data_IF_648626020350
#
_entry.id   IF_648626020350
#
_cell.length_a   1.000
_cell.length_b   1.000
_cell.length_c   1.000
_cell.angle_alpha   90.00
_cell.angle_beta   90.00
_cell.angle_gamma   90.00
#
_symmetry.space_group_name_H-M   'P 1'
#
loop_
_entity.id
_entity.type
_entity.pdbx_description
1 polymer ?
#
# COMPACT_ATOMS: atom_id res chain seq x y z
N UNK A 1 21.25 -33.63 33.34
CA UNK A 1 20.00 -33.72 33.38
C UNK A 1 19.21 -32.49 32.97
N UNK A 2 19.23 -31.15 32.01
CA UNK A 2 18.06 -30.66 31.91
C UNK A 2 16.59 -30.88 31.65
N UNK A 3 15.79 -30.66 32.22
CA UNK A 3 14.69 -30.52 32.32
C UNK A 3 13.92 -29.30 31.54
N UNK A 4 13.84 -29.78 29.89
CA UNK A 4 12.96 -28.95 29.57
C UNK A 4 11.32 -28.88 29.72
N UNK A 5 10.49 -27.95 29.86
CA UNK A 5 9.55 -28.29 30.53
C UNK A 5 8.81 -27.78 28.65
N UNK A 6 8.27 -28.76 28.38
CA UNK A 6 7.29 -28.35 27.36
C UNK A 6 6.42 -28.17 27.85
N UNK A 7 5.97 -26.51 27.55
CA UNK A 7 4.57 -25.93 27.86
C UNK A 7 3.49 -26.18 26.17
N UNK A 8 3.01 -27.70 26.70
CA UNK A 8 1.87 -27.87 26.21
C UNK A 8 1.21 -26.53 25.68
N UNK A 9 0.99 -25.85 25.15
CA UNK A 9 0.10 -24.68 24.62
C UNK A 9 -1.39 -25.36 24.23
N UNK A 10 -1.56 -24.92 25.34
CA UNK A 10 -3.36 -25.55 25.15
C UNK A 10 -4.43 -25.08 23.75
N UNK A 11 -4.18 -26.26 22.62
CA UNK A 11 -4.98 -26.26 21.57
C UNK A 11 -6.02 -24.90 21.75
N UNK A 12 -6.78 -25.27 22.54
CA UNK A 12 -8.46 -24.39 22.99
C UNK A 12 -7.86 -23.02 23.13
N UNK A 13 -6.98 -22.27 23.40
CA UNK A 13 -6.55 -21.36 23.77
C UNK A 13 -5.95 -20.76 22.28
N UNK A 14 -5.42 -21.08 21.66
CA UNK A 14 -4.87 -21.09 20.50
C UNK A 14 -6.17 -20.69 19.23
N UNK A 15 -6.92 -21.52 19.13
CA UNK A 15 -7.82 -21.56 18.76
C UNK A 15 -9.00 -20.41 18.69
N UNK A 16 -9.79 -20.22 20.58
CA UNK A 16 -10.10 -18.91 20.46
C UNK A 16 -9.55 -17.73 20.08
N UNK A 17 -8.01 -17.33 20.16
CA UNK A 17 -7.28 -16.30 19.95
C UNK A 17 -7.81 -15.98 18.42
N UNK A 18 -7.18 -17.58 17.55
CA UNK A 18 -7.15 -17.02 16.39
C UNK A 18 -8.94 -16.57 15.66
N UNK A 19 -10.10 -16.78 16.22
CA UNK A 19 -10.89 -16.65 16.31
C UNK A 19 -11.43 -15.03 16.15
N UNK A 20 -11.12 -15.02 17.55
CA UNK A 20 -10.81 -13.46 18.10
C UNK A 20 -10.45 -12.60 16.94
N UNK A 21 -9.11 -13.08 16.37
CA UNK A 21 -8.44 -12.34 15.79
C UNK A 21 -8.86 -12.20 14.54
N UNK A 22 -10.08 -12.98 13.98
CA UNK A 22 -10.09 -13.22 12.45
C UNK A 22 -11.69 -12.21 12.78
N UNK A 23 -12.34 -12.62 13.43
CA UNK A 23 -13.32 -11.22 14.38
C UNK A 23 -13.20 -9.66 14.49
N UNK A 24 -12.17 -9.77 14.52
CA UNK A 24 -11.73 -8.41 14.78
C UNK A 24 -11.00 -7.65 13.42
N UNK A 25 -10.55 -8.87 12.50
CA UNK A 25 -10.02 -8.25 11.23
C UNK A 25 -11.21 -8.33 10.49
N UNK A 26 -12.41 -9.02 10.12
CA UNK A 26 -13.38 -8.81 9.34
C UNK A 26 -14.09 -7.84 10.16
N UNK A 27 -14.14 -6.79 11.54
CA UNK A 27 -14.29 -5.44 12.03
C UNK A 27 -13.74 -4.50 11.28
N UNK A 28 -12.54 -4.32 11.26
CA UNK A 28 -11.61 -3.33 10.20
C UNK A 28 -12.47 -3.73 9.16
N UNK A 29 -12.68 -4.30 8.72
CA UNK A 29 -13.24 -4.24 7.06
C UNK A 29 -14.27 -3.68 6.95
N UNK A 30 -15.35 -4.61 7.74
CA UNK A 30 -16.50 -3.52 7.57
C UNK A 30 -16.62 -2.24 7.92
N UNK A 31 -15.82 -1.50 9.08
CA UNK A 31 -15.55 -0.13 9.15
C UNK A 31 -14.97 0.54 8.08
N UNK A 32 -13.87 0.01 7.55
CA UNK A 32 -13.47 0.58 5.90
C UNK A 32 -14.58 1.02 5.18
N UNK A 33 -15.66 -0.04 4.55
CA UNK A 33 -16.66 0.07 4.02
C UNK A 33 -17.34 1.41 4.05
N UNK A 34 -17.90 1.67 5.66
CA UNK A 34 -18.58 2.56 5.88
C UNK A 34 -18.09 4.11 5.77
N UNK A 35 -16.48 3.91 6.06
CA UNK A 35 -15.50 5.27 5.98
C UNK A 35 -15.75 6.58 5.43
N UNK A 36 -16.51 6.21 4.48
CA UNK A 36 -17.12 7.40 3.27
C UNK A 36 -18.12 8.47 4.07
N UNK A 37 -18.89 7.52 5.03
CA UNK A 37 -20.27 7.97 5.64
C UNK A 37 -19.72 8.71 7.38
N UNK A 38 -19.09 7.46 7.64
CA UNK A 38 -18.79 8.00 9.30
C UNK A 38 -17.19 8.00 9.71
N UNK A 39 -16.40 8.93 8.63
CA UNK A 39 -14.93 8.94 8.58
C UNK A 39 -14.00 7.66 9.28
N UNK A 40 -12.85 8.10 9.45
CA UNK A 40 -12.20 6.96 9.66
C UNK A 40 -12.10 6.55 11.40
N UNK A 41 -13.07 7.07 12.20
CA UNK A 41 -12.78 6.88 13.52
C UNK A 41 -12.94 5.63 14.07
N UNK A 42 -13.62 5.15 13.10
CA UNK A 42 -14.74 3.85 13.48
C UNK A 42 -13.23 2.57 13.71
N UNK A 43 -12.65 3.11 12.12
CA UNK A 43 -11.11 2.15 11.39
C UNK A 43 -10.35 1.76 12.56
N UNK A 44 -10.38 2.82 12.62
CA UNK A 44 -8.86 3.18 13.82
C UNK A 44 -9.45 2.61 15.27
N UNK A 45 -10.54 2.67 15.84
CA UNK A 45 -11.14 2.05 16.94
C UNK A 45 -11.30 0.20 16.59
N UNK A 46 -11.29 -0.07 15.78
CA UNK A 46 -11.33 -1.27 15.29
C UNK A 46 -10.22 -1.62 14.98
N UNK A 47 -8.91 -1.22 14.53
CA UNK A 47 -7.08 -1.40 14.57
C UNK A 47 -6.90 -1.76 15.61
N UNK A 48 -7.01 -0.32 16.80
CA UNK A 48 -6.83 -0.87 18.18
C UNK A 48 -7.08 -2.05 19.18
N UNK A 49 -8.72 -2.16 18.70
CA UNK A 49 -8.72 -3.37 19.27
C UNK A 49 -8.22 -4.51 18.71
N UNK A 50 -7.89 -4.76 17.23
CA UNK A 50 -7.59 -5.83 16.46
C UNK A 50 -5.62 -5.99 17.42
N UNK A 51 -5.25 -4.21 17.54
CA UNK A 51 -3.71 -4.63 17.80
C UNK A 51 -3.61 -5.09 19.52
N UNK A 52 -4.57 -5.13 20.38
CA UNK A 52 -4.57 -5.44 21.74
C UNK A 52 -4.51 -7.39 21.27
N UNK A 53 -4.83 -8.11 20.75
CA UNK A 53 -5.29 -9.21 20.33
C UNK A 53 -3.88 -9.93 19.83
N UNK A 54 -3.56 -9.37 18.79
CA UNK A 54 -2.19 -10.03 18.14
C UNK A 54 -1.67 -8.82 17.12
N UNK A 55 -0.46 -8.12 17.63
CA UNK A 55 -0.33 -6.75 17.60
C UNK A 55 1.03 -6.86 15.99
N UNK A 56 1.41 -7.93 15.97
CA UNK A 56 2.24 -8.89 14.60
C UNK A 56 1.58 -9.73 13.57
N UNK A 57 0.23 -9.54 13.83
CA UNK A 57 -0.28 -10.68 13.23
C UNK A 57 -0.63 -9.30 11.19
N UNK A 58 0.08 -10.23 10.12
CA UNK A 58 0.20 -10.30 8.96
C UNK A 58 -1.10 -9.25 8.30
N UNK A 59 -2.68 -9.83 8.94
CA UNK A 59 -3.64 -9.16 8.55
C UNK A 59 -4.15 -7.86 9.06
N UNK A 60 -3.26 -7.68 10.07
CA UNK A 60 -3.42 -6.56 10.86
C UNK A 60 -2.49 -5.35 10.14
N UNK A 61 -1.20 -5.86 10.04
CA UNK A 61 -0.57 -4.54 9.75
C UNK A 61 -0.68 -3.51 8.36
N UNK A 62 -1.24 -4.90 7.37
CA UNK A 62 -1.59 -4.18 5.89
C UNK A 62 -3.11 -3.20 6.20
N UNK A 63 -3.53 -3.52 6.93
CA UNK A 63 -4.86 -2.31 7.40
C UNK A 63 -4.33 -1.14 8.16
N UNK A 64 -3.45 -1.32 8.76
CA UNK A 64 -2.85 -0.32 9.58
C UNK A 64 -2.01 0.60 8.66
N UNK A 65 -1.58 -0.25 7.52
CA UNK A 65 -0.44 0.57 5.78
C UNK A 65 -1.88 1.50 5.63
N UNK A 66 -2.81 0.65 5.12
CA UNK A 66 -4.26 1.19 4.43
C UNK A 66 -4.67 2.21 4.95
N UNK A 67 -4.86 1.96 6.35
CA UNK A 67 -5.44 3.67 7.39
C UNK A 67 -4.26 4.64 7.38
N UNK A 68 -3.01 4.16 6.96
CA UNK A 68 -2.11 5.27 7.33
C UNK A 68 -2.01 6.58 5.54
N UNK A 69 -1.95 5.47 4.92
CA UNK A 69 -1.89 5.93 3.18
C UNK A 69 -3.32 6.82 3.19
N UNK A 70 -4.31 6.64 4.01
CA UNK A 70 -6.11 7.19 3.85
C UNK A 70 -5.53 8.44 4.59
N UNK A 71 -5.23 8.31 5.63
CA UNK A 71 -4.81 9.73 6.55
C UNK A 71 -3.82 10.40 6.48
N UNK A 72 -3.21 9.71 5.69
CA UNK A 72 -2.25 10.91 4.64
C UNK A 72 -2.64 11.83 3.36
N UNK A 73 -3.45 10.90 2.76
CA UNK A 73 -4.12 11.42 1.72
C UNK A 73 -5.07 12.76 2.07
N UNK A 74 -5.84 12.50 3.22
CA UNK A 74 -6.47 13.35 3.93
C UNK A 74 -6.07 14.35 4.78
N UNK A 75 -4.62 14.71 4.85
CA UNK A 75 -3.87 15.39 5.95
C UNK A 75 -3.56 16.89 4.86
N UNK A 76 -3.97 17.87 5.57
CA UNK A 76 -3.58 19.15 4.71
C UNK A 76 -2.51 19.53 4.68
N UNK A 77 -2.08 19.70 6.18
CA UNK A 77 -0.81 19.86 6.72
C UNK A 77 0.53 19.18 5.65
N UNK A 78 1.09 19.69 4.59
CA UNK A 78 2.30 19.28 3.71
C UNK A 78 3.03 18.43 4.86
N UNK A 79 3.70 18.83 5.87
CA UNK A 79 4.90 18.11 6.77
C UNK A 79 4.01 16.86 7.30
N UNK A 80 3.07 16.99 7.91
CA UNK A 80 2.41 15.65 8.49
C UNK A 80 2.05 14.57 7.22
N UNK A 81 1.52 15.01 6.05
CA UNK A 81 0.47 14.45 5.55
C UNK A 81 2.40 13.46 5.27
N UNK A 82 3.74 14.51 4.70
CA UNK A 82 4.70 13.16 4.27
C UNK A 82 5.07 12.38 5.21
N UNK A 83 4.97 13.09 6.23
CA UNK A 83 5.21 12.31 7.40
C UNK A 83 4.60 10.81 8.13
N UNK A 84 2.65 11.12 7.31
CA UNK A 84 2.32 10.13 7.53
C UNK A 84 2.52 8.85 6.55
N UNK A 85 2.87 9.07 5.64
CA UNK A 85 3.31 8.40 4.07
C UNK A 85 4.38 7.62 4.42
N UNK A 86 5.43 8.27 5.28
CA UNK A 86 6.75 7.73 5.61
C UNK A 86 6.45 6.94 6.83
N UNK A 87 5.97 7.25 7.67
CA UNK A 87 5.21 6.31 8.61
C UNK A 87 4.50 4.28 7.86
N UNK A 88 3.47 4.72 7.10
CA UNK A 88 2.88 3.83 6.40
C UNK A 88 3.55 3.45 5.54
N UNK A 89 4.95 3.87 4.96
CA UNK A 89 5.81 2.71 4.20
C UNK A 89 6.71 2.35 4.92
N UNK A 90 7.36 2.43 6.28
CA UNK A 90 8.02 1.72 6.83
C UNK A 90 7.10 0.55 7.74
N UNK A 91 6.09 0.70 8.00
CA UNK A 91 5.07 -0.19 8.51
C UNK A 91 4.64 -1.46 7.57
N UNK A 92 4.60 -1.01 6.24
CA UNK A 92 4.31 -1.40 5.43
C UNK A 92 5.59 -2.52 4.45
N UNK A 93 6.80 -1.82 4.84
CA UNK A 93 8.28 -3.07 5.07
C UNK A 93 8.31 -3.68 5.98
N UNK A 94 8.14 -3.34 6.93
CA UNK A 94 8.15 -4.22 8.49
C UNK A 94 7.06 -5.47 8.05
N UNK A 95 6.11 -5.02 7.86
CA UNK A 95 5.20 -6.44 7.66
C UNK A 95 5.35 -7.05 6.43
N UNK A 96 6.21 -6.57 5.18
CA UNK A 96 6.50 -7.44 4.54
C UNK A 96 7.89 -8.31 4.44
N UNK A 97 8.95 -7.90 5.63
CA UNK A 97 10.14 -8.43 6.25
C UNK A 97 9.67 -9.36 7.18
N UNK A 98 8.58 -9.05 7.79
CA UNK A 98 8.36 -10.06 9.23
C UNK A 98 8.48 -11.26 9.07
N UNK A 99 7.68 -12.11 7.16
CA UNK A 99 8.58 -13.42 7.50
C UNK A 99 9.86 -13.22 6.94
N UNK A 100 10.46 -14.11 8.13
CA UNK A 100 12.17 -14.54 8.36
C UNK A 100 12.84 -15.29 7.10
N UNK A 101 12.20 -15.87 6.30
CA UNK A 101 12.78 -16.24 4.67
C UNK A 101 12.78 -15.58 3.98
N UNK A 102 11.97 -14.54 4.01
CA UNK A 102 12.25 -12.90 2.66
C UNK A 102 13.20 -12.14 3.27
N UNK A 103 13.21 -12.05 5.07
CA UNK A 103 14.26 -11.26 5.36
C UNK A 103 15.25 -11.49 5.22
N UNK A 104 15.69 -13.42 5.38
CA UNK A 104 16.91 -13.59 5.28
C UNK A 104 17.21 -13.83 4.07
N UNK A 105 16.55 -14.07 3.00
CA UNK A 105 16.91 -14.41 1.24
C UNK A 105 17.31 -12.80 0.79
N UNK A 106 16.75 -11.98 1.42
CA UNK A 106 17.54 -10.29 1.23
C UNK A 106 18.69 -9.66 1.00
N UNK A 107 19.26 -11.29 2.10
CA UNK A 107 20.67 -10.44 2.29
C UNK A 107 21.88 -11.41 1.74
N UNK A 108 21.44 -12.70 0.70
CA UNK A 108 21.87 -13.80 0.17
C UNK A 108 21.72 -13.37 -1.75
N UNK A 109 20.32 -12.82 -1.84
CA UNK A 109 19.71 -12.94 -3.19
C UNK A 109 19.65 -11.71 -3.26
N UNK A 110 18.84 -10.81 -4.76
CA UNK A 110 18.52 -9.58 -5.18
C UNK A 110 17.19 -9.52 -4.52
N UNK A 111 16.80 -8.05 -3.98
CA UNK A 111 15.50 -7.92 -2.76
C UNK A 111 14.77 -8.72 -4.37
N UNK A 112 14.16 -8.07 -5.73
CA UNK A 112 13.53 -8.92 -6.24
C UNK A 112 12.68 -10.53 -5.84
N UNK A 113 14.35 -10.88 -6.02
CA UNK A 113 14.04 -12.49 -6.00
C UNK A 113 13.47 -12.71 -4.18
N UNK A 114 14.01 -12.24 -3.63
CA UNK A 114 13.72 -11.89 -1.73
C UNK A 114 12.00 -12.08 -1.86
N UNK A 115 11.72 -10.85 -2.48
CA UNK A 115 10.48 -10.55 -2.83
C UNK A 115 9.07 -11.54 -3.53
N UNK A 116 9.57 -12.05 -4.51
CA UNK A 116 8.84 -13.60 -4.73
C UNK A 116 8.70 -14.61 -4.09
N UNK A 117 9.37 -14.50 -2.90
CA UNK A 117 9.01 -15.47 -2.08
C UNK A 117 8.17 -15.09 -1.35
N UNK A 118 7.58 -14.00 -1.17
CA UNK A 118 6.50 -13.29 -0.29
C UNK A 118 5.41 -14.51 -0.04
N UNK A 119 4.62 -14.71 0.93
CA UNK A 119 3.44 -15.68 1.26
C UNK A 119 2.18 -15.29 1.51
N UNK A 120 1.51 -15.77 0.30
CA UNK A 120 0.08 -15.47 0.10
C UNK A 120 -0.57 -14.07 0.98
N UNK A 121 -0.62 -14.50 2.20
CA UNK A 121 -0.99 -13.63 3.15
C UNK A 121 -0.06 -12.45 3.70
N UNK A 122 0.68 -11.91 3.06
CA UNK A 122 1.48 -11.09 3.22
C UNK A 122 1.70 -9.85 1.82
N UNK A 123 1.18 -10.42 0.81
CA UNK A 123 0.98 -9.76 -0.46
C UNK A 123 0.55 -8.60 -0.19
N UNK A 124 -0.67 -8.40 0.47
CA UNK A 124 -1.33 -7.26 0.33
C UNK A 124 -0.30 -6.09 1.19
N UNK A 125 0.68 -6.65 2.47
CA UNK A 125 1.81 -5.71 2.86
C UNK A 125 2.21 -5.05 1.43
N UNK A 126 2.78 -5.84 0.15
CA UNK A 126 3.42 -5.03 -0.63
C UNK A 126 2.87 -4.36 -0.88
N UNK A 127 1.69 -4.45 -1.77
CA UNK A 127 0.98 -3.97 -2.83
C UNK A 127 0.51 -2.33 -1.73
N UNK A 128 -0.05 -2.32 -0.49
CA UNK A 128 0.12 -0.96 0.52
C UNK A 128 1.14 -0.48 0.49
N UNK A 129 2.39 -1.29 1.15
CA UNK A 129 3.64 -0.45 0.95
C UNK A 129 4.09 0.31 -0.17
N UNK A 130 3.93 -0.53 -1.24
CA UNK A 130 4.55 0.42 -2.55
C UNK A 130 3.41 1.82 -2.55
N UNK A 131 2.26 1.40 -2.64
CA UNK A 131 1.25 2.56 -2.81
C UNK A 131 2.17 3.68 -1.40
N UNK A 132 2.42 3.63 -0.14
CA UNK A 132 2.62 3.73 0.72
C UNK A 132 3.84 5.27 0.18
N UNK A 133 4.86 4.29 -0.14
CA UNK A 133 5.87 5.11 -0.83
C UNK A 133 5.83 5.74 -2.28
N UNK A 134 5.17 5.42 -2.78
CA UNK A 134 4.89 6.29 -4.09
C UNK A 134 4.24 7.10 -3.91
N UNK A 135 3.13 7.22 -2.75
CA UNK A 135 2.66 8.65 -2.14
C UNK A 135 3.53 9.36 -1.90
N UNK A 136 4.40 9.35 -0.71
CA UNK A 136 5.86 9.44 0.23
C UNK A 136 6.46 10.44 -0.52
N UNK A 137 6.72 9.84 -1.94
CA UNK A 137 7.71 9.87 -2.89
C UNK A 137 7.56 11.72 -3.87
N UNK A 138 5.96 11.24 -3.80
CA UNK A 138 5.07 11.96 -4.54
C UNK A 138 4.92 13.28 -3.85
N UNK A 139 5.07 13.37 -2.46
CA UNK A 139 5.19 14.80 -1.59
C UNK A 139 6.30 15.11 -1.29
N UNK A 140 7.25 14.28 -0.74
CA UNK A 140 8.65 14.80 -0.38
C UNK A 140 9.56 15.08 -1.75
N UNK A 141 9.07 14.65 -2.99
CA UNK A 141 10.19 14.98 -3.86
C UNK A 141 10.96 14.12 -4.30
N UNK A 142 10.53 13.72 -6.43
CA UNK A 142 11.39 12.68 -6.55
C UNK A 142 12.69 12.20 -6.86
N UNK A 143 13.21 13.90 -6.30
CA UNK A 143 14.84 13.64 -6.18
C UNK A 143 15.55 13.03 -5.04
N UNK A 144 14.31 13.36 -3.97
CA UNK A 144 14.90 12.59 -2.85
C UNK A 144 14.98 11.16 -2.53
N UNK A 145 13.66 10.65 -3.27
CA UNK A 145 13.07 9.76 -3.41
C UNK A 145 14.15 8.09 -4.05
N UNK A 146 14.88 8.56 -5.20
CA UNK A 146 15.16 8.18 -5.97
C UNK A 146 16.26 6.92 -5.76
N UNK A 147 17.16 6.86 -4.02
CA UNK A 147 17.24 5.94 -3.50
C UNK A 147 16.36 4.76 -3.12
N UNK A 148 15.13 4.60 -3.28
CA UNK A 148 13.99 3.92 -2.89
C UNK A 148 13.46 3.26 -4.50
N UNK A 149 13.51 3.85 -5.13
CA UNK A 149 12.98 3.13 -6.44
C UNK A 149 13.41 1.88 -7.33
N UNK A 150 14.68 1.43 -7.01
CA UNK A 150 14.56 -0.50 -6.84
C UNK A 150 14.10 -0.97 -5.96
N UNK A 151 13.14 -0.40 -4.46
CA UNK A 151 12.73 -0.92 -3.58
C UNK A 151 11.43 -1.19 -4.29
N UNK A 152 9.79 0.32 -4.97
CA UNK A 152 9.32 0.51 -5.04
C UNK A 152 8.89 -0.91 -6.74
N UNK A 153 10.05 -0.81 -7.51
CA UNK A 153 9.87 -1.52 -8.31
C UNK A 153 9.82 -3.22 -8.10
N UNK A 154 10.70 -3.60 -7.14
CA UNK A 154 10.64 -4.91 -6.70
C UNK A 154 9.36 -4.92 -5.87
N UNK A 155 9.00 -4.32 -5.40
CA UNK A 155 7.52 -4.29 -4.25
C UNK A 155 6.05 -4.59 -5.71
N UNK A 156 6.23 -3.79 -6.82
CA UNK A 156 5.19 -3.68 -7.83
C UNK A 156 5.21 -5.26 -8.69
N UNK A 157 6.57 -5.99 -8.63
CA UNK A 157 6.59 -6.47 -9.07
C UNK A 157 6.05 -8.17 -8.15
N UNK A 158 5.71 -7.74 -6.64
CA UNK A 158 4.87 -9.00 -6.10
C UNK A 158 3.44 -9.05 -6.45
N UNK A 159 2.85 -10.08 -7.06
CA UNK A 159 1.61 -10.34 -7.36
C UNK A 159 0.25 -10.07 -6.54
N UNK A 160 -0.08 -8.85 -6.48
CA UNK A 160 -1.33 -8.53 -5.73
C UNK A 160 -2.09 -9.45 -6.04
N UNK A 161 -3.00 -9.96 -4.22
CA UNK A 161 -4.27 -10.23 -4.27
C UNK A 161 -5.65 -9.50 -3.81
N UNK A 162 -6.62 -10.02 -3.88
CA UNK A 162 -7.64 -9.03 -3.55
C UNK A 162 -7.66 -7.56 -2.65
N UNK A 163 -7.17 -8.15 -1.79
CA UNK A 163 -7.36 -6.76 -0.86
C UNK A 163 -5.82 -6.20 -1.02
N UNK A 164 -5.16 -6.42 -2.15
CA UNK A 164 -4.03 -5.59 -2.22
C UNK A 164 -3.87 -4.88 -3.87
N UNK A 165 -4.70 -5.17 -4.72
CA UNK A 165 -4.98 -4.71 -5.68
C UNK A 165 -5.35 -3.56 -6.16
N UNK A 166 -5.99 -3.00 -5.74
CA UNK A 166 -6.88 -1.58 -5.24
C UNK A 166 -4.96 -0.81 -5.18
N UNK A 167 -4.16 -0.71 -4.34
CA UNK A 167 -2.94 -0.34 -3.85
C UNK A 167 -2.29 -0.57 -4.80
N UNK A 168 -1.52 -1.71 -5.27
CA UNK A 168 -0.85 -2.17 -6.22
C UNK A 168 -1.65 -1.21 -7.81
N UNK A 169 -2.31 -1.31 -8.23
CA UNK A 169 -2.97 -1.09 -9.30
C UNK A 169 -2.42 0.70 -9.23
N UNK A 170 -2.52 1.29 -8.11
CA UNK A 170 -2.65 2.82 -7.55
C UNK A 170 -0.93 3.13 -7.81
N UNK A 171 -0.43 2.17 -7.53
CA UNK A 171 1.01 2.22 -6.86
C UNK A 171 2.25 1.97 -8.27
N UNK A 172 1.62 1.46 -9.15
CA UNK A 172 1.93 1.11 -10.59
C UNK A 172 1.63 2.68 -11.61
N UNK A 173 0.50 2.82 -11.26
CA UNK A 173 0.25 4.06 -12.22
C UNK A 173 0.80 5.19 -11.65
N UNK A 174 0.91 5.37 -10.13
CA UNK A 174 1.96 6.60 -9.93
C UNK A 174 3.82 6.33 -10.14
N UNK A 175 3.92 5.13 -10.48
CA UNK A 175 5.04 4.55 -10.72
C UNK A 175 5.30 5.06 -12.34
N UNK A 176 4.84 4.46 -13.37
CA UNK A 176 4.45 4.76 -14.54
C UNK A 176 4.98 6.48 -14.37
N UNK A 177 4.41 7.06 -13.93
CA UNK A 177 4.41 8.32 -13.66
C UNK A 177 5.46 9.43 -13.51
N UNK A 178 6.15 8.75 -12.60
CA UNK A 178 7.47 8.73 -12.25
C UNK A 178 8.39 8.81 -13.28
N UNK A 179 8.45 7.30 -14.09
CA UNK A 179 9.37 7.13 -15.25
C UNK A 179 9.53 7.81 -16.08
N UNK A 180 8.02 8.68 -16.62
CA UNK A 180 7.70 8.95 -17.82
C UNK A 180 8.53 10.54 -17.53
N UNK A 181 8.50 11.08 -16.30
CA UNK A 181 9.29 12.28 -15.74
C UNK A 181 10.85 12.24 -15.72
N UNK A 182 11.27 11.03 -15.35
CA UNK A 182 12.72 11.14 -15.32
C UNK A 182 13.47 11.74 -16.19
N UNK A 183 12.81 11.70 -17.48
CA UNK A 183 13.51 11.73 -19.15
C UNK A 183 12.16 13.58 -20.03
N UNK A 184 11.80 14.26 -18.58
CA UNK A 184 11.52 15.33 -18.92
C UNK A 184 10.32 16.54 -18.28
N UNK A 185 10.76 17.68 -17.87
CA UNK A 185 10.28 18.55 -16.74
C UNK A 185 9.55 18.19 -15.53
N UNK A 186 10.33 18.44 -14.81
CA UNK A 186 9.90 18.16 -12.64
C UNK A 186 8.99 18.27 -12.32
N UNK A 187 7.97 17.76 -11.89
CA UNK A 187 6.94 18.08 -10.61
C UNK A 187 6.03 18.85 -10.35
N UNK A 188 5.50 18.99 -11.80
CA UNK A 188 3.72 19.69 -11.68
C UNK A 188 2.91 19.04 -11.56
N UNK A 189 3.04 17.85 -12.71
CA UNK A 189 1.86 16.91 -12.65
C UNK A 189 1.09 15.81 -11.99
N UNK A 190 2.64 15.30 -10.98
CA UNK A 190 2.52 14.24 -9.61
C UNK A 190 1.70 15.46 -8.79
N UNK A 191 1.84 16.34 -8.19
CA UNK A 191 1.41 17.78 -7.92
C UNK A 191 0.35 18.04 -8.10
N UNK A 192 -0.01 18.08 -9.48
CA UNK A 192 -1.43 18.22 -10.23
C UNK A 192 -2.38 16.70 -9.97
N UNK A 193 -1.96 15.84 -9.98
CA UNK A 193 -2.83 14.54 -9.27
C UNK A 193 -3.09 14.56 -7.88
N UNK A 194 -1.93 14.80 -7.08
CA UNK A 194 -1.91 15.16 -5.72
C UNK A 194 -2.86 16.09 -5.57
N UNK A 195 -2.92 17.15 -6.13
CA UNK A 195 -3.54 18.97 -5.94
C UNK A 195 -5.20 18.54 -6.68
N UNK A 196 -5.35 17.92 -7.67
CA UNK A 196 -6.28 17.46 -8.32
C UNK A 196 -7.26 17.06 -7.03
N UNK A 197 -6.51 16.37 -6.41
CA UNK A 197 -7.77 15.48 -4.51
C UNK A 197 -8.09 16.31 -3.65
N UNK A 198 -7.51 17.87 -3.86
CA UNK A 198 -7.46 19.03 -2.95
C UNK A 198 -8.43 20.16 -3.28
N UNK A 199 -9.15 20.38 -4.23
CA UNK A 199 -10.23 21.42 -4.59
C UNK A 199 -11.28 20.99 -4.21
N UNK A 200 -11.70 21.30 -3.33
CA UNK A 200 -13.73 21.42 -2.43
C UNK A 200 -14.40 22.13 -3.08
N UNK A 201 -14.37 22.87 -4.67
CA UNK A 201 -14.86 23.42 -5.43
C UNK A 201 -15.86 22.89 -6.87
N UNK A 202 -14.70 21.79 -6.86
CA UNK A 202 -15.28 21.01 -7.80
C UNK A 202 -15.65 19.95 -6.89
N UNK A 203 -17.08 19.33 -6.83
CA UNK A 203 -17.04 18.29 -6.38
C UNK A 203 -16.86 16.61 -6.55
N UNK A 204 -16.11 16.69 -7.61
CA UNK A 204 -15.51 15.48 -8.68
C UNK A 204 -14.17 15.00 -7.95
N UNK A 205 -13.19 15.35 -7.21
CA UNK A 205 -12.13 14.34 -6.76
C UNK A 205 -11.94 14.09 -5.21
N UNK A 206 -13.35 14.23 -4.25
CA UNK A 206 -13.26 13.27 -3.01
C UNK A 206 -13.97 11.92 -3.86
N UNK A 207 -14.23 11.88 -4.93
CA UNK A 207 -14.63 10.58 -6.06
C UNK A 207 -13.23 9.48 -5.91
N UNK A 208 -12.33 9.69 -6.11
CA UNK A 208 -10.87 9.04 -6.12
C UNK A 208 -10.61 7.93 -5.40
N UNK A 209 -11.38 7.88 -4.31
CA UNK A 209 -11.05 7.83 -2.66
C UNK A 209 -12.12 6.69 -2.30
N UNK A 210 -13.27 6.41 -3.25
CA UNK A 210 -13.95 5.62 -2.71
C UNK A 210 -13.56 4.41 -4.23
N UNK A 211 -12.76 4.73 -4.85
CA UNK A 211 -12.42 3.64 -5.72
C UNK A 211 -11.01 2.97 -5.25
N UNK A 212 -10.31 2.78 -4.38
CA UNK A 212 -9.82 1.69 -3.45
C UNK A 212 -10.38 0.75 -3.19
N UNK A 213 -12.18 0.83 -3.41
CA UNK A 213 -12.94 -0.74 -2.94
C UNK A 213 -13.51 -1.24 -4.02
N UNK A 214 -13.54 -0.41 -5.15
CA UNK A 214 -14.70 -0.92 -6.88
C UNK A 214 -13.84 -0.10 -7.72
N UNK A 215 -13.41 0.68 -8.12
CA UNK A 215 -13.21 1.29 -9.21
C UNK A 215 -11.60 1.29 -10.13
N UNK A 216 -11.41 1.49 -11.47
CA UNK A 216 -10.50 1.93 -12.47
C UNK A 216 -9.56 2.87 -11.56
N UNK A 217 -7.83 3.00 -12.02
CA UNK A 217 -7.74 4.00 -12.09
C UNK A 217 -8.57 5.26 -12.76
N UNK A 218 -8.22 6.32 -12.55
CA UNK A 218 -9.14 7.56 -13.73
C UNK A 218 -8.18 6.98 -14.72
N UNK A 219 -9.06 6.40 -16.28
CA UNK A 219 -8.06 6.71 -17.71
C UNK A 219 -7.38 8.18 -17.40
N UNK A 220 -6.47 8.00 -18.05
CA UNK A 220 -5.89 9.38 -18.39
C UNK A 220 -6.42 9.68 -19.68
N UNK A 221 -7.27 10.41 -19.44
CA UNK A 221 -8.36 10.76 -20.24
C UNK A 221 -7.97 11.90 -21.43
N UNK A 222 -6.94 11.39 -22.61
CA UNK A 222 -6.91 11.47 -23.58
C UNK A 222 -6.97 13.23 -24.26
N UNK A 223 -6.24 14.44 -23.36
CA UNK A 223 -6.19 15.93 -23.85
C UNK A 223 -4.63 16.16 -23.48
N UNK A 224 -3.99 15.15 -23.98
CA UNK A 224 -2.59 15.46 -24.23
C UNK A 224 -2.31 14.26 -25.11
N UNK A 225 -2.05 14.84 -26.30
CA UNK A 225 -1.77 13.91 -27.26
C UNK A 225 -0.21 12.94 -27.03
N UNK A 226 -0.78 11.56 -26.80
CA UNK A 226 0.41 10.79 -26.39
C UNK A 226 1.57 10.84 -27.41
N UNK A 227 2.26 10.86 -27.09
CA UNK A 227 3.47 10.63 -28.36
C UNK A 227 3.48 9.64 -28.86
N UNK A 228 3.85 9.14 -30.64
CA UNK A 228 3.83 7.95 -30.80
C UNK A 228 4.47 6.88 -30.16
N UNK A 229 5.26 7.31 -29.40
CA UNK A 229 6.33 6.29 -28.33
C UNK A 229 5.67 5.59 -27.25
N UNK A 230 4.55 6.49 -26.63
CA UNK A 230 4.00 6.13 -25.19
C UNK A 230 2.94 5.25 -26.23
N UNK A 231 1.70 5.46 -27.53
CA UNK A 231 0.76 4.95 -28.09
C UNK A 231 1.63 3.53 -28.13
N UNK A 232 3.31 3.02 -28.97
CA UNK A 232 3.60 2.07 -29.13
C UNK A 232 3.94 1.29 -28.21
N UNK A 233 4.25 1.64 -26.92
CA UNK A 233 4.82 0.79 -25.61
C UNK A 233 3.33 0.35 -25.13
N UNK A 234 1.90 0.76 -24.90
CA UNK A 234 0.95 0.43 -24.54
C UNK A 234 -0.09 -0.36 -25.68
N UNK A 235 0.53 -0.54 -27.03
CA UNK A 235 -0.03 -1.70 -27.88
C UNK A 235 0.86 -2.60 -27.64
N UNK A 236 1.79 -2.86 -27.32
CA UNK A 236 3.38 -4.08 -27.20
C UNK A 236 2.65 -4.67 -25.56
N UNK A 237 2.57 -3.54 -24.40
CA UNK A 237 1.79 -4.41 -23.22
C UNK A 237 0.28 -4.93 -23.03
N UNK A 238 -0.58 -4.50 -24.57
CA UNK A 238 -1.51 -5.31 -24.86
C UNK A 238 -1.92 -6.74 -25.56
N UNK A 239 -0.45 -6.42 -26.68
CA UNK A 239 -0.24 -7.65 -27.27
C UNK A 239 0.26 -9.17 -26.72
N UNK A 240 1.39 -8.83 -25.52
CA UNK A 240 1.43 -9.83 -24.68
C UNK A 240 0.56 -10.93 -24.10
N UNK A 241 -0.88 -10.60 -24.01
CA UNK A 241 -1.66 -11.09 -23.18
C UNK A 241 -2.69 -11.64 -24.16
#
# INVERSE_FOLDING_TARGET
MLLLPLLLACPKSRVQKDEQLAAALAAIDAAWVVRATKGFQPVAEAVEAARAIAPEAPGLAWREVRLGVARGLMEPDATKRVRTFADARERGWECVLADPRVSALRLEVSLTEALAEVPEERRACASWAALAWMRWAADFGLAASALDETRVDALLEVPATADGKPAWRWAGALASLWDERRDGEPGTALRALSRASDDPSEGAVWVDLHVLADGEPPALTKKTPASPEARAYQERILADR
#
